data_IF_928479076234
#
_entry.id   IF_928479076234
#
_cell.length_a   1.000
_cell.length_b   1.000
_cell.length_c   1.000
_cell.angle_alpha   90.00
_cell.angle_beta   90.00
_cell.angle_gamma   90.00
#
_symmetry.space_group_name_H-M   'P 1'
#
loop_
_entity.id
_entity.type
_entity.pdbx_description
1 polymer ?
#
# COMPACT_ATOMS: atom_id res chain seq x y z
N UNK A 1 19.21 64.68 57.06
CA UNK A 1 19.17 63.58 57.86
C UNK A 1 17.53 63.02 57.55
N UNK A 2 17.40 62.27 56.38
CA UNK A 2 15.91 61.78 56.01
C UNK A 2 16.39 60.42 55.41
N UNK A 3 16.46 59.26 56.09
CA UNK A 3 17.12 58.02 55.48
C UNK A 3 15.42 57.41 54.48
N UNK A 4 15.80 57.10 53.53
CA UNK A 4 15.12 56.51 52.43
C UNK A 4 15.13 54.96 52.89
N UNK A 5 14.16 54.68 53.20
CA UNK A 5 13.59 53.28 53.33
C UNK A 5 13.58 51.94 51.98
N UNK A 6 14.46 51.65 51.61
CA UNK A 6 14.39 50.26 51.05
C UNK A 6 13.93 49.04 51.27
N UNK A 7 13.00 49.36 50.49
CA UNK A 7 11.71 47.44 50.45
C UNK A 7 12.88 46.87 49.98
N UNK A 8 12.23 45.14 50.43
CA UNK A 8 13.18 44.38 49.94
C UNK A 8 12.54 44.00 48.61
N UNK A 9 13.77 43.27 48.11
CA UNK A 9 13.45 43.12 46.41
C UNK A 9 12.50 42.20 46.16
N UNK A 10 12.21 42.11 45.27
CA UNK A 10 10.80 41.85 44.34
C UNK A 10 11.39 40.46 44.37
N UNK A 11 10.82 38.92 44.68
CA UNK A 11 11.38 37.55 44.48
C UNK A 11 11.73 37.54 43.42
N UNK A 12 12.84 36.09 42.44
CA UNK A 12 13.17 36.13 41.52
C UNK A 12 11.97 35.91 40.24
N UNK A 13 11.77 36.62 38.99
CA UNK A 13 10.70 36.17 38.26
C UNK A 13 11.40 34.58 37.70
N UNK A 14 9.79 33.36 38.06
CA UNK A 14 10.51 32.79 37.44
C UNK A 14 10.44 32.54 36.15
N UNK A 15 11.54 32.75 35.02
CA UNK A 15 11.85 32.17 33.76
C UNK A 15 11.17 30.96 33.42
N UNK A 16 10.21 31.32 32.59
CA UNK A 16 9.79 29.70 32.04
C UNK A 16 10.96 28.96 31.57
N UNK A 17 10.97 28.28 32.12
CA UNK A 17 11.28 26.72 31.94
C UNK A 17 10.73 25.95 30.47
N UNK A 18 11.17 26.71 29.61
CA UNK A 18 10.55 26.07 28.24
C UNK A 18 11.82 25.14 28.38
N UNK A 19 10.87 23.50 28.26
CA UNK A 19 11.34 22.36 28.28
C UNK A 19 12.04 22.17 26.81
N UNK A 20 13.15 22.60 26.55
CA UNK A 20 13.87 22.30 25.84
C UNK A 20 14.17 20.72 25.56
N UNK A 21 12.97 19.72 26.04
CA UNK A 21 12.65 18.58 25.28
C UNK A 21 12.80 18.39 23.75
N UNK A 22 13.01 17.68 23.42
CA UNK A 22 13.04 17.08 21.85
C UNK A 22 11.87 16.61 21.99
N UNK A 23 10.69 17.33 20.85
CA UNK A 23 9.11 16.40 21.34
C UNK A 23 9.68 15.20 20.71
N UNK A 24 8.87 13.98 21.68
CA UNK A 24 9.24 12.86 21.41
C UNK A 24 9.15 12.31 19.92
N UNK A 25 9.96 11.53 19.96
CA UNK A 25 9.74 11.39 18.19
C UNK A 25 8.47 10.09 17.81
N UNK A 26 7.62 10.54 17.92
CA UNK A 26 5.72 10.80 17.52
C UNK A 26 5.87 11.17 16.05
N UNK A 27 5.69 10.05 14.85
CA UNK A 27 4.86 10.14 13.97
C UNK A 27 5.11 11.19 13.13
N UNK A 28 6.22 11.87 12.73
CA UNK A 28 7.02 12.61 11.59
C UNK A 28 5.73 12.64 10.05
N UNK A 29 4.64 13.44 9.84
CA UNK A 29 3.70 13.12 9.01
C UNK A 29 3.80 15.05 8.14
N UNK A 30 4.17 14.81 7.15
CA UNK A 30 4.29 15.81 6.09
C UNK A 30 3.31 15.61 4.90
N UNK A 31 1.88 16.03 5.67
CA UNK A 31 0.74 15.21 5.27
C UNK A 31 -0.15 13.84 5.08
N UNK A 32 -0.72 14.46 5.77
CA UNK A 32 -2.04 13.80 7.07
C UNK A 32 -1.21 12.62 8.27
N UNK A 33 -0.65 13.18 9.36
CA UNK A 33 -1.19 12.36 10.42
C UNK A 33 -1.99 12.92 11.77
N UNK A 34 -2.73 13.37 12.10
CA UNK A 34 -3.63 14.00 13.38
C UNK A 34 -3.84 12.87 13.72
N UNK A 35 -2.97 12.62 15.12
CA UNK A 35 -3.71 12.04 16.37
C UNK A 35 -4.55 11.17 16.22
N UNK A 36 -4.34 10.01 16.94
CA UNK A 36 -5.46 9.55 17.17
C UNK A 36 -7.06 9.40 17.34
N UNK A 37 -7.60 9.14 16.52
CA UNK A 37 -9.45 9.81 17.00
C UNK A 37 -9.40 9.29 18.24
N UNK A 38 -9.76 10.59 19.29
CA UNK A 38 -9.93 10.92 20.45
C UNK A 38 -11.61 10.24 20.58
N UNK A 39 -12.13 9.96 19.67
CA UNK A 39 -13.66 10.37 19.95
C UNK A 39 -13.96 8.66 19.35
N UNK A 40 -14.73 8.02 20.21
CA UNK A 40 -15.23 6.30 19.78
C UNK A 40 -16.05 6.21 18.67
N UNK A 41 -16.89 7.26 18.55
CA UNK A 41 -17.41 7.18 17.18
C UNK A 41 -16.97 7.31 16.00
N UNK A 42 -15.94 8.20 15.80
CA UNK A 42 -14.74 8.78 14.79
C UNK A 42 -13.78 6.93 14.54
N UNK A 43 -13.75 6.78 15.41
CA UNK A 43 -13.01 5.29 15.31
C UNK A 43 -14.11 3.69 14.63
N UNK A 44 -15.21 4.12 15.49
CA UNK A 44 -16.05 2.67 14.80
C UNK A 44 -16.80 3.37 13.29
N UNK A 45 -16.68 4.50 12.95
CA UNK A 45 -16.70 4.63 11.60
C UNK A 45 -15.55 4.65 10.42
N UNK A 46 -14.59 4.63 11.26
CA UNK A 46 -13.42 4.22 9.86
C UNK A 46 -13.05 3.19 10.15
N UNK A 47 -13.65 2.04 11.08
CA UNK A 47 -13.08 0.81 10.97
C UNK A 47 -14.60 0.02 9.80
N UNK A 48 -15.63 0.64 10.39
CA UNK A 48 -16.34 0.33 9.33
C UNK A 48 -16.37 0.88 7.70
N UNK A 49 -15.92 1.83 7.61
CA UNK A 49 -15.53 2.45 5.98
C UNK A 49 -14.68 0.75 5.59
N UNK A 50 -13.70 0.74 6.61
CA UNK A 50 -12.55 -0.50 6.30
C UNK A 50 -13.37 -1.71 5.99
N UNK A 51 -14.47 -2.09 6.79
CA UNK A 51 -15.37 -3.44 6.59
C UNK A 51 -15.92 -3.27 4.99
N UNK A 52 -16.70 -1.91 4.74
CA UNK A 52 -17.18 -2.16 3.55
C UNK A 52 -16.19 -1.86 2.60
N UNK A 53 -14.97 -1.12 1.95
CA UNK A 53 -14.32 -0.72 1.53
C UNK A 53 -13.53 -1.85 0.96
N UNK A 54 -13.32 -2.83 1.92
CA UNK A 54 -11.80 -3.77 1.57
C UNK A 54 -12.52 -5.16 2.12
N UNK A 55 -13.54 -5.42 2.48
CA UNK A 55 -14.07 -6.67 2.67
C UNK A 55 -15.75 -6.47 1.83
N UNK A 56 -16.11 -5.73 1.90
CA UNK A 56 -17.63 -6.08 1.39
C UNK A 56 -17.62 -5.59 -0.65
N UNK A 57 -16.78 -4.84 -0.55
CA UNK A 57 -16.40 -3.85 -2.75
C UNK A 57 -15.51 -5.96 -2.83
N UNK A 58 -14.49 -6.44 -2.27
CA UNK A 58 -13.90 -7.16 -2.98
C UNK A 58 -14.74 -8.80 -3.14
N UNK A 59 -15.99 -8.81 -2.47
CA UNK A 59 -16.48 -9.61 -2.00
C UNK A 59 -17.27 -9.92 -3.23
N UNK A 60 -17.92 -8.65 -3.60
CA UNK A 60 -19.21 -7.79 -4.34
C UNK A 60 -18.18 -8.10 -5.55
N UNK A 61 -17.11 -7.77 -6.09
CA UNK A 61 -16.30 -7.99 -7.48
C UNK A 61 -16.13 -9.41 -7.61
N UNK A 62 -15.71 -10.11 -6.91
CA UNK A 62 -15.58 -11.32 -6.45
C UNK A 62 -17.04 -12.25 -7.27
N UNK A 63 -17.89 -11.83 -6.67
CA UNK A 63 -19.02 -12.13 -7.23
C UNK A 63 -19.68 -11.46 -8.63
N UNK A 64 -19.58 -10.81 -8.82
CA UNK A 64 -19.40 -9.85 -10.09
C UNK A 64 -18.67 -10.76 -11.52
N UNK A 65 -17.31 -10.77 -11.07
CA UNK A 65 -16.39 -11.44 -12.06
C UNK A 65 -16.95 -12.90 -12.10
N UNK A 66 -16.99 -13.65 -11.08
CA UNK A 66 -17.24 -15.02 -11.86
C UNK A 66 -19.11 -15.19 -11.75
N UNK A 67 -19.83 -14.48 -11.74
CA UNK A 67 -21.51 -14.81 -12.18
C UNK A 67 -21.33 -14.24 -13.67
N UNK A 68 -21.25 -12.63 -13.49
CA UNK A 68 -21.17 -12.19 -15.01
C UNK A 68 -20.43 -11.60 -15.72
N UNK A 69 -18.66 -12.66 -16.05
CA UNK A 69 -17.80 -11.96 -16.41
C UNK A 69 -17.31 -11.21 -16.62
N UNK A 70 -17.72 -10.22 -15.60
CA UNK A 70 -17.29 -8.93 -15.79
C UNK A 70 -15.99 -8.46 -15.93
N UNK A 71 -15.30 -8.01 -16.45
CA UNK A 71 -13.54 -7.73 -16.46
C UNK A 71 -13.30 -6.94 -15.33
N UNK A 72 -12.00 -7.47 -14.72
CA UNK A 72 -11.63 -6.46 -12.90
C UNK A 72 -11.03 -5.25 -13.29
N UNK A 73 -10.87 -5.01 -15.31
CA UNK A 73 -9.89 -3.98 -15.21
C UNK A 73 -11.61 -2.95 -15.28
N UNK A 74 -12.43 -2.72 -16.05
CA UNK A 74 -13.59 -2.52 -15.78
C UNK A 74 -14.32 -1.88 -14.70
N UNK A 75 -14.00 -3.03 -13.84
CA UNK A 75 -14.70 -2.90 -12.70
C UNK A 75 -14.09 -1.47 -11.74
N UNK A 76 -12.29 -2.04 -11.59
CA UNK A 76 -11.63 -0.80 -11.08
C UNK A 76 -11.95 0.12 -11.30
N UNK A 77 -12.08 0.76 -12.52
CA UNK A 77 -11.60 2.18 -13.12
C UNK A 77 -12.83 3.01 -12.13
N UNK A 78 -13.84 2.57 -11.91
CA UNK A 78 -14.85 4.15 -11.16
C UNK A 78 -14.11 4.01 -9.67
N UNK A 79 -13.85 2.87 -8.83
CA UNK A 79 -13.42 3.03 -7.90
C UNK A 79 -12.28 4.23 -7.98
N UNK A 80 -11.02 3.86 -8.88
CA UNK A 80 -9.71 4.34 -8.74
C UNK A 80 -10.39 5.98 -9.14
N UNK A 81 -11.45 6.30 -9.94
CA UNK A 81 -12.09 7.74 -10.18
C UNK A 81 -12.27 8.48 -8.80
N UNK A 82 -13.29 7.46 -8.06
CA UNK A 82 -13.60 7.63 -6.87
C UNK A 82 -12.84 8.41 -5.89
N UNK A 83 -11.73 7.12 -5.51
CA UNK A 83 -10.44 7.09 -4.94
C UNK A 83 -9.74 8.45 -5.08
N UNK A 84 -9.54 8.46 -6.28
CA UNK A 84 -8.59 10.03 -6.60
C UNK A 84 -9.23 10.84 -6.53
N UNK A 85 -11.03 11.18 -6.89
CA UNK A 85 -11.37 12.34 -6.45
C UNK A 85 -11.27 12.74 -4.55
N UNK A 86 -11.33 11.79 -3.92
CA UNK A 86 -11.63 12.04 -2.67
C UNK A 86 -9.90 12.16 -2.56
N UNK A 87 -8.79 11.74 -3.13
CA UNK A 87 -7.49 11.90 -2.67
C UNK A 87 -7.34 13.77 -3.02
N UNK A 88 -7.61 14.02 -4.39
CA UNK A 88 -7.43 15.51 -4.68
C UNK A 88 -8.10 16.88 -4.23
N UNK A 89 -9.36 16.08 -3.76
CA UNK A 89 -9.67 16.71 -3.09
C UNK A 89 -9.63 16.97 -1.19
N UNK A 90 -8.79 16.01 -0.69
CA UNK A 90 -8.21 16.05 0.34
C UNK A 90 -7.57 17.42 0.54
N UNK A 91 -7.70 18.07 1.03
CA UNK A 91 -6.03 19.96 1.35
C UNK A 91 -4.44 19.04 2.04
N UNK A 92 -5.03 18.15 2.55
CA UNK A 92 -3.31 17.68 3.00
C UNK A 92 -2.92 16.34 2.38
N UNK A 93 -3.63 15.96 1.08
CA UNK A 93 -3.14 15.47 0.34
C UNK A 93 -2.51 15.57 -1.08
N UNK A 94 -1.45 15.39 -1.48
CA UNK A 94 -0.52 15.66 -2.60
C UNK A 94 0.14 14.83 -3.45
N UNK A 95 -0.85 14.59 -4.71
CA UNK A 95 0.27 13.38 -5.47
C UNK A 95 1.62 13.89 -6.39
N UNK A 96 1.53 14.88 -6.27
CA UNK A 96 2.56 15.38 -6.96
C UNK A 96 4.25 14.64 -5.90
N UNK A 97 4.01 14.91 -4.38
CA UNK A 97 4.62 14.61 -3.30
C UNK A 97 5.02 13.22 -3.14
N UNK A 98 3.65 11.87 -3.47
CA UNK A 98 4.02 10.98 -3.24
C UNK A 98 4.77 10.41 -4.60
N UNK A 99 4.52 11.07 -5.83
CA UNK A 99 5.61 10.51 -6.93
C UNK A 99 6.81 11.13 -7.12
N UNK A 100 7.14 12.11 -5.99
CA UNK A 100 8.19 13.53 -6.83
C UNK A 100 9.33 12.90 -5.44
N UNK A 101 8.88 12.22 -4.77
CA UNK A 101 10.02 11.31 -3.77
C UNK A 101 10.75 10.27 -4.22
N UNK A 102 12.23 10.62 -4.48
CA UNK A 102 12.86 9.89 -4.97
C UNK A 102 13.24 8.46 -4.07
N UNK A 103 13.46 7.26 -4.37
CA UNK A 103 14.06 6.48 -4.23
C UNK A 103 15.33 6.55 -3.94
N UNK A 104 16.13 6.20 -2.45
CA UNK A 104 17.38 6.28 -2.39
C UNK A 104 18.28 4.79 -2.74
N UNK A 105 19.07 5.05 -3.21
CA UNK A 105 20.04 3.84 -4.14
C UNK A 105 20.16 2.71 -3.08
N UNK A 106 20.30 2.74 -1.86
CA UNK A 106 20.16 1.47 -0.78
C UNK A 106 18.91 1.01 -1.01
N UNK A 107 17.36 1.64 -0.74
CA UNK A 107 16.48 1.14 -0.90
C UNK A 107 16.28 0.45 -2.04
N UNK A 108 16.48 1.05 -3.45
CA UNK A 108 16.60 0.36 -4.80
C UNK A 108 17.12 -1.05 -4.52
N UNK A 109 18.59 -0.67 -4.26
CA UNK A 109 19.28 -2.00 -4.23
C UNK A 109 18.84 -2.94 -3.36
N UNK A 110 18.54 -2.87 -2.40
CA UNK A 110 17.49 -3.12 -1.25
C UNK A 110 16.45 -4.25 -1.85
N UNK A 111 15.30 -3.64 -2.73
CA UNK A 111 14.50 -3.77 -3.25
C UNK A 111 14.92 -5.08 -4.48
N UNK A 112 15.87 -4.64 -5.33
CA UNK A 112 15.99 -5.49 -6.24
C UNK A 112 17.28 -6.85 -5.59
N UNK A 113 17.80 -6.94 -4.28
CA UNK A 113 18.46 -7.71 -3.59
C UNK A 113 17.55 -8.88 -3.29
N UNK A 114 16.21 -8.11 -2.97
CA UNK A 114 14.87 -9.39 -2.31
C UNK A 114 14.60 -9.42 -3.35
N UNK A 115 14.48 -9.05 -4.25
CA UNK A 115 13.79 -9.31 -5.74
C UNK A 115 14.26 -10.83 -6.56
N UNK A 116 15.59 -10.54 -6.91
CA UNK A 116 16.16 -11.51 -6.98
C UNK A 116 16.44 -12.82 -6.29
N UNK A 117 16.52 -12.88 -4.91
CA UNK A 117 16.20 -14.00 -3.62
C UNK A 117 14.86 -14.22 -4.25
N UNK A 118 13.97 -13.88 -4.06
CA UNK A 118 12.45 -14.11 -4.07
C UNK A 118 12.07 -14.89 -5.35
N UNK A 119 12.39 -14.02 -6.81
CA UNK A 119 12.04 -14.28 -7.73
C UNK A 119 13.06 -15.99 -8.44
N UNK A 120 14.00 -15.56 -7.58
CA UNK A 120 15.36 -16.59 -8.15
C UNK A 120 14.31 -18.06 -7.44
N UNK A 121 14.24 -17.74 -6.28
CA UNK A 121 13.95 -18.90 -5.46
C UNK A 121 12.26 -19.66 -6.17
N UNK A 122 11.12 -18.98 -6.42
CA UNK A 122 10.25 -18.74 -6.71
C UNK A 122 9.99 -19.49 -8.64
N UNK A 123 10.94 -19.10 -9.26
CA UNK A 123 11.60 -19.24 -10.34
C UNK A 123 11.72 -21.27 -10.69
N UNK A 124 13.10 -20.95 -9.50
CA UNK A 124 13.55 -22.40 -8.94
C UNK A 124 12.49 -23.55 -8.77
N UNK A 125 11.51 -22.91 -7.23
CA UNK A 125 10.28 -23.80 -7.20
C UNK A 125 8.79 -24.25 -8.35
N UNK A 126 9.27 -23.34 -9.31
CA UNK A 126 8.30 -23.63 -10.71
C UNK A 126 8.60 -24.22 -11.58
N UNK A 127 9.82 -24.13 -11.80
CA UNK A 127 10.62 -24.93 -13.20
C UNK A 127 10.89 -26.63 -12.48
N UNK A 128 10.91 -27.01 -11.11
CA UNK A 128 10.70 -28.11 -10.74
C UNK A 128 9.59 -29.07 -10.37
N UNK A 129 8.68 -28.21 -9.84
CA UNK A 129 7.20 -28.72 -9.34
C UNK A 129 5.87 -28.56 -10.54
N UNK A 130 6.51 -27.41 -11.45
CA UNK A 130 5.68 -27.16 -12.94
C UNK A 130 5.99 -27.12 -13.67
N UNK A 131 6.79 -27.71 -14.04
CA UNK A 131 7.76 -27.70 -15.63
C UNK A 131 7.14 -27.13 -16.74
N UNK A 132 5.57 -27.64 -17.20
CA UNK A 132 4.92 -27.38 -18.05
C UNK A 132 4.54 -25.95 -17.75
N UNK A 133 4.11 -25.28 -16.72
CA UNK A 133 3.63 -24.20 -16.77
C UNK A 133 4.64 -23.38 -16.52
N UNK A 134 6.06 -23.54 -16.23
CA UNK A 134 7.03 -22.69 -16.27
C UNK A 134 7.61 -21.88 -17.61
N UNK A 135 7.52 -20.76 -17.83
CA UNK A 135 7.72 -19.84 -18.69
C UNK A 135 6.52 -20.01 -20.18
N UNK A 136 5.47 -20.52 -19.67
CA UNK A 136 4.30 -20.72 -20.78
C UNK A 136 4.18 -19.76 -21.19
N UNK A 137 3.71 -18.53 -20.23
CA UNK A 137 3.00 -17.20 -21.25
C UNK A 137 3.99 -16.43 -21.92
N UNK A 138 5.39 -16.19 -21.59
CA UNK A 138 6.01 -15.60 -22.96
C UNK A 138 6.44 -16.41 -23.99
N UNK A 139 6.41 -17.96 -23.64
CA UNK A 139 6.46 -19.11 -24.82
C UNK A 139 5.63 -19.21 -25.82
N UNK A 140 4.67 -18.92 -25.29
CA UNK A 140 3.20 -19.88 -26.28
C UNK A 140 2.48 -18.46 -26.50
N UNK A 141 2.79 -17.59 -25.43
CA UNK A 141 1.34 -16.07 -25.96
C UNK A 141 2.30 -14.39 -25.58
N UNK A 142 3.85 -14.62 -26.14
CA UNK A 142 4.28 -13.55 -26.21
C UNK A 142 3.87 -12.35 -26.43
N UNK A 143 2.33 -12.01 -27.26
CA UNK A 143 2.40 -10.89 -27.72
C UNK A 143 1.29 -10.09 -26.55
N UNK A 144 0.70 -11.33 -25.89
CA UNK A 144 -0.43 -11.19 -24.73
C UNK A 144 0.82 -11.05 -23.60
N UNK A 145 1.49 -11.66 -23.05
CA UNK A 145 2.79 -11.42 -22.09
C UNK A 145 3.11 -9.99 -22.48
N UNK A 146 3.90 -9.25 -23.24
CA UNK A 146 4.22 -7.96 -23.76
C UNK A 146 3.25 -7.18 -23.51
N UNK A 147 2.01 -7.23 -23.80
CA UNK A 147 0.73 -6.07 -23.38
C UNK A 147 0.71 -6.57 -22.00
N UNK A 148 0.92 -7.56 -21.29
CA UNK A 148 0.43 -7.60 -19.55
C UNK A 148 1.99 -6.65 -18.90
N UNK A 149 3.32 -6.85 -19.97
CA UNK A 149 4.28 -6.27 -19.07
C UNK A 149 4.27 -4.89 -19.14
N UNK A 150 3.54 -4.08 -20.40
CA UNK A 150 3.39 -2.72 -20.77
C UNK A 150 2.38 -2.43 -19.80
N UNK A 151 1.29 -2.73 -19.63
CA UNK A 151 -0.10 -1.99 -19.44
C UNK A 151 -0.79 -2.55 -17.85
N UNK A 152 -0.02 -3.59 -17.27
CA UNK A 152 -0.49 -3.98 -15.93
C UNK A 152 -0.08 -3.20 -14.88
N UNK A 153 1.33 -2.82 -15.12
CA UNK A 153 1.78 -1.56 -14.40
C UNK A 153 1.00 -0.89 -14.21
N UNK A 154 0.07 0.16 -15.32
CA UNK A 154 -0.40 1.36 -15.22
C UNK A 154 -1.92 0.87 -14.89
N UNK A 155 -2.33 0.34 -15.31
CA UNK A 155 -4.02 -0.08 -15.67
C UNK A 155 -4.38 -1.09 -14.17
N UNK A 156 -3.58 -1.85 -13.95
CA UNK A 156 -3.65 -2.91 -12.52
C UNK A 156 -3.13 -2.24 -11.37
N UNK A 157 -1.69 -2.14 -11.65
CA UNK A 157 -0.93 -1.81 -9.99
C UNK A 157 -1.06 -0.61 -9.60
N UNK A 158 -0.67 0.50 -10.06
CA UNK A 158 -0.89 1.87 -9.87
C UNK A 158 -2.15 2.05 -9.38
N UNK A 159 -3.23 1.62 -9.54
CA UNK A 159 -4.52 2.12 -8.90
C UNK A 159 -5.22 0.98 -7.68
N UNK A 160 -4.15 0.37 -7.49
CA UNK A 160 -3.81 -1.30 -6.46
C UNK A 160 -3.19 -0.36 -5.29
N UNK A 161 -1.76 0.32 -5.69
CA UNK A 161 -1.04 0.93 -4.76
C UNK A 161 -1.74 2.15 -4.15
N UNK A 162 -2.50 3.17 -5.54
CA UNK A 162 -3.47 4.19 -4.78
C UNK A 162 -4.48 4.05 -3.92
N UNK A 163 -5.37 2.61 -4.26
CA UNK A 163 -6.20 2.20 -3.21
C UNK A 163 -5.44 1.69 -1.57
N UNK A 164 -4.35 0.92 -1.96
CA UNK A 164 -3.47 0.14 -0.91
C UNK A 164 -2.79 0.99 -0.14
N UNK A 165 -2.25 1.54 -1.20
CA UNK A 165 -0.81 2.65 0.53
C UNK A 165 -1.40 3.85 0.04
N UNK A 166 -1.68 4.68 -0.54
CA UNK A 166 -1.50 6.73 -0.69
C UNK A 166 -3.10 6.27 0.12
N UNK A 167 -4.62 5.83 -0.39
CA UNK A 167 -5.63 6.18 0.30
C UNK A 167 -5.57 5.29 1.60
N UNK A 168 -5.39 4.43 2.09
CA UNK A 168 -5.43 3.82 3.11
C UNK A 168 -4.43 4.49 4.15
N UNK A 169 -3.09 4.78 3.94
CA UNK A 169 -2.10 5.14 4.85
C UNK A 169 -2.83 6.66 5.18
N UNK A 170 -3.32 7.65 4.30
CA UNK A 170 -3.91 8.90 4.74
C UNK A 170 -5.34 8.71 5.55
N UNK A 171 -6.11 7.57 5.08
CA UNK A 171 -7.73 8.03 5.57
C UNK A 171 -7.34 7.00 7.03
N UNK A 172 -6.24 5.68 7.53
CA UNK A 172 -6.87 5.11 8.27
C UNK A 172 -5.40 4.96 8.90
N UNK A 173 -4.62 5.21 8.57
CA UNK A 173 -3.21 5.64 9.54
C UNK A 173 -3.73 5.92 10.78
N UNK A 174 -3.88 7.22 11.11
CA UNK A 174 -4.81 7.44 12.39
C UNK A 174 -5.11 6.20 13.41
N UNK A 175 -6.21 5.30 12.66
CA UNK A 175 -6.56 4.25 13.45
C UNK A 175 -4.86 3.70 14.54
N UNK A 176 -4.02 3.23 13.79
CA UNK A 176 -3.02 2.69 14.27
C UNK A 176 -1.86 3.13 14.96
N UNK A 177 -2.15 4.93 15.15
CA UNK A 177 -0.85 5.37 15.57
C UNK A 177 0.70 5.57 15.27
N UNK A 178 1.48 4.89 16.02
CA UNK A 178 2.90 4.80 16.10
C UNK A 178 3.07 3.35 15.85
N UNK A 179 2.06 2.60 15.82
CA UNK A 179 2.27 0.73 15.85
C UNK A 179 2.36 0.66 13.83
N UNK A 180 3.18 1.25 13.00
CA UNK A 180 3.63 1.23 11.57
C UNK A 180 3.51 -0.73 11.29
N UNK A 181 3.68 -1.35 12.24
CA UNK A 181 3.58 -2.76 11.76
C UNK A 181 2.81 -3.44 11.81
N UNK A 182 1.56 -2.94 12.69
CA UNK A 182 0.17 -3.57 12.66
C UNK A 182 -0.78 -2.84 11.31
N UNK A 183 -0.28 -1.54 11.13
CA UNK A 183 -0.72 -0.73 9.96
C UNK A 183 -0.37 -2.12 8.95
N UNK A 184 1.06 -2.28 8.57
CA UNK A 184 1.54 -2.70 7.46
C UNK A 184 0.98 -4.36 7.41
N UNK A 185 0.85 -4.68 8.74
CA UNK A 185 -0.46 -6.14 8.70
C UNK A 185 -1.34 -6.48 8.58
N UNK A 186 -2.25 -5.56 8.89
CA UNK A 186 -3.81 -5.11 8.27
C UNK A 186 -3.70 -4.69 7.01
N UNK A 187 -3.15 -3.87 6.10
CA UNK A 187 -2.87 -3.90 4.67
C UNK A 187 -2.80 -4.51 3.69
N UNK A 188 -1.83 -5.28 4.39
CA UNK A 188 -1.22 -6.76 3.98
C UNK A 188 -2.28 -7.44 3.62
N UNK A 189 -2.81 -7.74 4.96
CA UNK A 189 -3.89 -8.77 5.03
C UNK A 189 -5.15 -8.21 3.77
N UNK A 190 -5.97 -6.92 4.41
CA UNK A 190 -6.75 -6.52 3.16
C UNK A 190 -6.11 -6.93 1.52
N UNK A 191 -5.04 -6.42 1.19
CA UNK A 191 -4.70 -6.53 0.36
C UNK A 191 -4.88 -7.86 -0.60
N UNK A 192 -4.65 -8.86 0.40
CA UNK A 192 -4.43 -10.80 0.08
C UNK A 192 -6.05 -10.65 -0.08
N UNK A 193 -6.57 -10.87 0.75
CA UNK A 193 -8.20 -10.32 0.89
C UNK A 193 -9.12 -10.62 -0.38
N UNK A 194 -8.04 -8.83 -1.07
CA UNK A 194 -8.72 -8.27 -2.16
C UNK A 194 -8.39 -9.41 -3.50
N UNK A 195 -7.42 -10.38 -3.30
CA UNK A 195 -7.50 -11.08 -4.36
C UNK A 195 -8.25 -12.61 -4.10
N UNK A 196 -8.93 -12.45 -3.35
CA UNK A 196 -10.51 -13.74 -3.54
C UNK A 196 -11.27 -13.79 -4.56
N UNK A 197 -11.34 -12.22 -5.72
CA UNK A 197 -11.77 -12.35 -6.77
C UNK A 197 -10.85 -13.19 -7.89
N UNK A 198 -10.12 -14.06 -7.43
CA UNK A 198 -9.13 -15.01 -8.64
C UNK A 198 -10.10 -16.07 -7.79
N UNK A 199 -10.19 -16.60 -6.82
CA UNK A 199 -10.74 -17.51 -6.28
C UNK A 199 -9.85 -18.90 -5.66
N UNK A 200 -8.92 -18.50 -5.42
CA UNK A 200 -7.59 -19.52 -5.16
C UNK A 200 -6.72 -18.87 -3.78
N UNK A 201 -6.38 -19.77 -3.07
CA UNK A 201 -5.65 -19.22 -1.91
C UNK A 201 -4.67 -18.85 -1.89
N UNK A 202 -4.02 -19.13 -3.07
CA UNK A 202 -2.52 -18.73 -3.59
C UNK A 202 -2.06 -17.65 -4.27
N UNK A 203 -3.65 -17.00 -4.46
CA UNK A 203 -3.20 -15.37 -4.87
C UNK A 203 -3.78 -14.65 -3.73
N UNK A 204 -4.24 -14.97 -2.33
CA UNK A 204 -4.51 -14.06 -1.72
C UNK A 204 -3.51 -14.09 -0.75
N UNK A 205 -2.33 -15.53 -0.69
CA UNK A 205 -1.03 -15.71 0.35
C UNK A 205 -0.13 -15.23 -0.51
N UNK A 206 -0.18 -15.35 -1.36
CA UNK A 206 1.05 -14.44 -2.38
C UNK A 206 0.93 -12.76 -1.81
N UNK A 207 0.04 -12.55 -2.67
CA UNK A 207 -0.68 -11.18 -2.82
C UNK A 207 -0.53 -10.70 -0.83
N UNK A 208 -1.24 -11.50 -0.22
CA UNK A 208 -0.97 -10.66 1.32
C UNK A 208 0.98 -11.06 2.17
N UNK A 209 1.51 -11.78 1.59
CA UNK A 209 2.56 -11.60 2.12
C UNK A 209 3.88 -10.12 0.97
N UNK A 210 3.21 -10.28 -0.16
CA UNK A 210 3.52 -8.97 -1.08
C UNK A 210 2.74 -7.35 -0.39
N UNK A 211 1.99 -7.91 -0.07
CA UNK A 211 1.16 -6.68 0.53
C UNK A 211 1.89 -6.06 1.93
N UNK A 212 2.08 -6.89 2.59
CA UNK A 212 2.82 -6.47 3.69
C UNK A 212 4.64 -5.68 3.34
N UNK A 213 5.03 -6.62 2.26
CA UNK A 213 6.12 -6.03 2.31
C UNK A 213 6.23 -4.30 1.67
N UNK A 214 4.75 -4.59 0.42
CA UNK A 214 5.12 -2.98 -0.18
C UNK A 214 4.35 -1.81 1.16
N UNK A 215 3.29 -2.87 1.98
CA UNK A 215 3.16 -1.39 3.11
C UNK A 215 4.21 -1.36 3.96
N UNK A 216 5.04 -1.70 4.42
CA UNK A 216 5.98 -1.95 5.08
C UNK A 216 7.34 -0.90 4.39
N UNK A 217 7.19 -1.37 2.94
CA UNK A 217 8.27 -0.14 2.30
C UNK A 217 7.66 1.42 2.26
N UNK A 218 6.45 1.20 1.82
CA UNK A 218 5.30 2.74 1.77
C UNK A 218 5.73 3.52 3.26
N UNK A 219 5.70 2.22 3.95
CA UNK A 219 5.96 3.52 5.35
C UNK A 219 7.17 3.79 5.68
N UNK A 220 8.00 3.10 5.44
CA UNK A 220 9.70 3.68 5.40
C UNK A 220 10.08 4.60 4.52
N UNK A 221 9.66 4.90 3.15
CA UNK A 221 10.07 5.28 2.03
C UNK A 221 8.98 6.34 1.68
N UNK A 222 7.75 6.28 1.78
CA UNK A 222 6.60 7.52 1.47
C UNK A 222 6.50 7.63 0.06
N UNK A 223 7.01 7.07 -0.80
CA UNK A 223 7.66 6.74 -2.29
C UNK A 223 6.26 6.08 -3.06
N UNK A 224 5.38 6.58 -3.61
CA UNK A 224 4.38 5.74 -4.31
C UNK A 224 5.30 4.88 -5.07
N UNK A 225 6.10 5.95 -6.13
CA UNK A 225 6.79 5.29 -7.17
C UNK A 225 7.65 4.06 -6.57
N UNK A 226 8.44 4.09 -5.05
CA UNK A 226 9.06 3.37 -5.47
C UNK A 226 7.72 1.89 -5.17
N UNK A 227 6.57 1.74 -4.61
CA UNK A 227 6.72 0.59 -4.33
C UNK A 227 5.04 0.59 -5.48
N UNK A 228 5.11 0.93 -6.51
CA UNK A 228 4.38 0.98 -8.00
C UNK A 228 5.92 0.25 -8.52
N UNK A 229 6.59 0.62 -8.82
CA UNK A 229 7.55 -0.30 -9.44
C UNK A 229 8.18 -1.46 -8.92
N UNK A 230 8.41 -1.51 -6.91
CA UNK A 230 8.23 -2.75 -6.63
C UNK A 230 7.16 -3.60 -6.89
N UNK A 231 6.25 -3.21 -6.92
CA UNK A 231 4.90 -4.13 -6.97
C UNK A 231 5.32 -4.81 -8.80
N UNK A 232 4.66 -3.87 -9.69
CA UNK A 232 5.28 -4.47 -10.81
C UNK A 232 6.21 -5.43 -11.21
N UNK A 233 7.13 -5.07 -10.59
CA UNK A 233 8.45 -6.25 -11.06
C UNK A 233 8.28 -7.30 -9.96
N UNK A 234 7.42 -7.72 -9.20
CA UNK A 234 6.96 -8.66 -8.53
C UNK A 234 5.88 -9.29 -9.41
N UNK A 235 4.36 -8.41 -9.62
CA UNK A 235 3.67 -9.26 -10.88
C UNK A 235 3.94 -9.54 -11.75
N UNK A 236 5.34 -8.88 -12.66
CA UNK A 236 5.68 -9.36 -13.75
C UNK A 236 6.27 -10.50 -13.66
N UNK A 237 6.96 -10.70 -12.68
CA UNK A 237 7.85 -11.80 -12.55
C UNK A 237 6.77 -13.45 -12.07
N UNK A 238 5.93 -12.91 -11.41
CA UNK A 238 4.80 -13.71 -11.71
C UNK A 238 4.12 -14.34 -12.88
N UNK A 239 3.54 -13.76 -13.52
CA UNK A 239 3.13 -13.38 -14.66
C UNK A 239 4.34 -14.24 -16.16
N UNK A 240 5.51 -13.71 -15.26
CA UNK A 240 6.62 -14.84 -16.45
C UNK A 240 6.84 -15.90 -16.03
N UNK A 241 6.98 -16.43 -15.15
CA UNK A 241 7.77 -18.01 -14.32
C UNK A 241 6.19 -18.87 -14.93
N UNK A 242 4.99 -18.32 -14.98
CA UNK A 242 4.07 -19.70 -15.36
C UNK A 242 2.50 -19.51 -13.98
N UNK A 243 3.01 -18.49 -12.83
CA UNK A 243 2.04 -18.46 -11.92
C UNK A 243 1.00 -17.64 -11.89
N UNK A 244 1.25 -16.51 -13.28
CA UNK A 244 -0.03 -15.71 -13.82
C UNK A 244 -1.64 -16.55 -13.63
N UNK A 245 -1.79 -17.66 -14.01
CA UNK A 245 -2.78 -18.59 -13.65
C UNK A 245 -3.88 -18.42 -12.43
N UNK A 246 -3.18 -18.26 -11.51
CA UNK A 246 -3.57 -18.09 -10.69
C UNK A 246 -3.73 -16.34 -10.03
N UNK A 247 -3.81 -15.50 -10.83
CA UNK A 247 -3.78 -13.95 -11.12
C UNK A 247 -4.35 -13.43 -12.07
N UNK A 248 -5.41 -14.55 -12.98
CA UNK A 248 -5.79 -13.98 -14.06
C UNK A 248 -7.18 -14.63 -13.69
N UNK A 249 -8.32 -14.03 -14.12
CA UNK A 249 -9.69 -14.02 -13.95
C UNK A 249 -9.84 -14.84 -15.65
N UNK A 250 -10.40 -15.70 -15.75
CA UNK A 250 -10.02 -15.83 -17.70
C UNK A 250 -11.11 -15.59 -17.80
N UNK A 251 -10.77 -14.22 -19.12
CA UNK A 251 -11.27 -14.17 -20.31
C UNK A 251 -9.91 -15.39 -21.19
N UNK A 252 -10.36 -15.99 -21.56
CA UNK A 252 -9.76 -17.29 -21.94
C UNK A 252 -8.04 -17.34 -22.15
N UNK A 253 -7.58 -17.95 -21.30
CA UNK A 253 -6.52 -18.83 -21.67
C UNK A 253 -7.41 -20.03 -22.48
N UNK A 254 -6.97 -20.08 -23.86
CA UNK A 254 -6.86 -21.34 -24.96
C UNK A 254 -8.11 -22.55 -25.14
N UNK A 255 -8.53 -21.78 -25.85
CA UNK A 255 -9.67 -23.03 -27.15
C UNK A 255 -8.21 -23.56 -27.71
#
# INVERSE_FOLDING_TARGET
MIVGDKGPPPPPTITAMTSDAPPAAGLQAHGSLPVAPRLPVRRLRLVAEIGLFYLCLPLLYAHLIQTYRISLIVLMQPLLLALLAYLLWSRDFSLQREFSRGVSGRVVAGIIGLFVLVAGAISAWVSINEPGGFLSFPLYNTRMWLLVMVFYPLLSVLPQELAFRSFFFHRYGPLFGDRLWLLALVNGALFGFAHIIYGGPVSIILSGALGVLLAWRYARTRSLRAIWLEHALYGQMIFTVGLGRYFFTGVSTLQ
#
